data_IF_054741543706
#
_entry.id   IF_054741543706
#
_cell.length_a   1.000
_cell.length_b   1.000
_cell.length_c   1.000
_cell.angle_alpha   90.00
_cell.angle_beta   90.00
_cell.angle_gamma   90.00
#
_symmetry.space_group_name_H-M   'P 1'
#
loop_
_entity.id
_entity.type
_entity.pdbx_description
1 polymer ?
#
# COMPACT_ATOMS: atom_id res chain seq x y z
N UNK A 1 -41.16 -5.69 11.79
CA UNK A 1 -39.86 -5.91 12.76
C UNK A 1 -39.17 -5.12 12.54
N UNK A 2 -38.48 -4.12 10.97
CA UNK A 2 -37.52 -3.78 10.48
C UNK A 2 -37.85 -1.65 11.31
N UNK A 3 -39.13 -1.53 11.62
CA UNK A 3 -39.35 0.06 12.36
C UNK A 3 -38.08 0.45 12.96
N UNK A 4 -37.57 -0.03 14.15
CA UNK A 4 -36.66 0.36 15.04
C UNK A 4 -34.87 0.32 14.26
N UNK A 5 -35.22 -0.62 13.48
CA UNK A 5 -34.14 -0.27 11.76
C UNK A 5 -34.56 1.58 11.07
N UNK A 6 -35.33 1.44 10.86
CA UNK A 6 -36.03 2.32 9.88
C UNK A 6 -35.62 3.61 11.07
N UNK A 7 -35.95 3.86 12.21
CA UNK A 7 -35.56 5.14 13.28
C UNK A 7 -34.37 5.23 13.05
N UNK A 8 -33.48 4.02 13.58
CA UNK A 8 -32.10 4.74 13.57
C UNK A 8 -31.23 5.05 12.41
N UNK A 9 -31.78 4.35 11.03
CA UNK A 9 -31.17 4.87 9.81
C UNK A 9 -31.89 6.65 9.43
N UNK A 10 -32.95 6.82 10.19
CA UNK A 10 -33.30 8.21 10.02
C UNK A 10 -32.85 8.95 10.60
N UNK A 11 -31.81 8.21 12.33
CA UNK A 11 -31.38 9.14 13.19
C UNK A 11 -30.00 9.23 12.49
N UNK A 12 -29.15 8.45 11.89
CA UNK A 12 -28.01 8.58 11.03
C UNK A 12 -27.76 9.65 10.21
N UNK A 13 -29.29 9.35 9.27
CA UNK A 13 -29.18 10.75 7.99
C UNK A 13 -29.39 11.56 8.89
N UNK A 14 -29.74 11.96 9.72
CA UNK A 14 -30.27 13.69 10.33
C UNK A 14 -28.84 14.08 11.09
N UNK A 15 -27.66 13.73 11.27
CA UNK A 15 -26.23 13.50 11.78
C UNK A 15 -25.58 14.41 10.49
N UNK A 16 -24.69 15.56 10.60
CA UNK A 16 -24.12 16.04 9.43
C UNK A 16 -22.98 16.19 10.27
N UNK A 17 -21.57 15.98 9.17
CA UNK A 17 -20.18 16.57 9.50
C UNK A 17 -19.63 15.43 9.81
N UNK A 18 -18.33 15.76 11.10
CA UNK A 18 -18.21 14.66 11.72
C UNK A 18 -18.18 13.92 12.27
N UNK A 19 -19.05 14.16 13.06
CA UNK A 19 -20.11 13.23 13.60
C UNK A 19 -20.75 12.30 13.34
N UNK A 20 -20.63 12.31 12.27
CA UNK A 20 -21.65 10.83 11.23
C UNK A 20 -21.14 9.61 11.34
N UNK A 21 -19.79 9.12 11.56
CA UNK A 21 -19.56 8.02 11.82
C UNK A 21 -19.24 7.63 13.29
N UNK A 22 -19.01 8.59 13.93
CA UNK A 22 -19.96 8.47 15.98
C UNK A 22 -20.99 8.24 16.08
N UNK A 23 -21.94 9.04 15.35
CA UNK A 23 -23.02 8.19 15.41
C UNK A 23 -23.71 7.03 15.25
N UNK A 24 -23.09 6.68 13.61
CA UNK A 24 -23.31 5.06 13.03
C UNK A 24 -22.52 3.85 13.81
N UNK A 25 -21.15 4.44 14.40
CA UNK A 25 -20.59 3.71 15.40
C UNK A 25 -21.56 3.42 16.75
N UNK A 26 -21.75 4.55 17.65
CA UNK A 26 -22.83 4.53 18.31
C UNK A 26 -24.28 3.59 18.00
N UNK A 27 -24.85 3.92 16.85
CA UNK A 27 -25.68 2.98 16.49
C UNK A 27 -25.73 1.65 16.55
N UNK A 28 -24.27 1.47 15.91
CA UNK A 28 -24.05 -0.26 15.66
C UNK A 28 -23.97 -0.75 17.17
N UNK A 29 -22.52 0.04 17.76
CA UNK A 29 -22.76 -1.07 19.28
C UNK A 29 -24.00 -1.37 19.98
N UNK A 30 -24.97 -0.39 20.10
CA UNK A 30 -26.49 -0.05 20.67
C UNK A 30 -27.14 -1.60 19.94
N UNK A 31 -27.10 -1.44 18.44
CA UNK A 31 -27.63 -2.31 18.03
C UNK A 31 -27.52 -3.61 18.15
N UNK A 32 -25.70 -4.40 18.33
CA UNK A 32 -25.05 -5.27 18.31
C UNK A 32 -25.83 -6.21 19.85
N UNK A 33 -25.32 -4.94 20.53
CA UNK A 33 -25.92 -5.35 22.24
C UNK A 33 -27.17 -5.71 22.55
N UNK A 34 -27.91 -5.00 22.06
CA UNK A 34 -29.48 -5.31 21.46
C UNK A 34 -29.85 -6.71 21.59
N UNK A 35 -29.10 -6.72 20.24
CA UNK A 35 -29.15 -8.35 19.87
C UNK A 35 -28.58 -9.29 20.26
N UNK A 36 -27.61 -8.83 20.83
CA UNK A 36 -26.79 -9.94 21.77
C UNK A 36 -27.63 -10.56 23.05
N UNK A 37 -28.56 -9.75 23.33
CA UNK A 37 -29.44 -10.01 24.74
C UNK A 37 -30.79 -10.80 23.67
N UNK A 38 -31.03 -10.71 22.75
CA UNK A 38 -32.16 -11.12 21.85
C UNK A 38 -31.65 -12.92 21.63
N UNK A 39 -30.16 -12.62 21.57
CA UNK A 39 -29.74 -14.00 21.18
C UNK A 39 -29.89 -15.01 22.33
N UNK A 40 -29.57 -14.39 23.24
CA UNK A 40 -29.34 -15.00 24.55
C UNK A 40 -31.11 -15.52 24.84
N UNK A 41 -31.94 -15.00 25.08
CA UNK A 41 -33.05 -15.21 25.07
C UNK A 41 -33.49 -16.59 23.94
N UNK A 42 -33.32 -16.11 22.87
CA UNK A 42 -33.75 -16.73 21.48
C UNK A 42 -32.65 -18.38 21.71
N UNK A 43 -31.84 -18.54 22.42
CA UNK A 43 -30.77 -19.81 22.23
C UNK A 43 -31.29 -21.01 22.25
N UNK A 44 -32.19 -20.94 22.72
CA UNK A 44 -32.77 -22.60 22.41
C UNK A 44 -33.53 -23.03 21.06
N UNK A 45 -33.83 -21.48 20.59
CA UNK A 45 -34.14 -21.50 19.02
C UNK A 45 -33.29 -21.54 17.98
N UNK A 46 -32.57 -21.34 18.02
CA UNK A 46 -31.23 -20.99 17.55
C UNK A 46 -30.45 -22.51 17.65
N UNK A 47 -30.68 -23.12 18.80
CA UNK A 47 -29.83 -24.63 18.97
C UNK A 47 -30.58 -25.73 18.81
N UNK A 48 -31.89 -25.79 18.23
CA UNK A 48 -32.54 -26.66 18.37
C UNK A 48 -34.10 -26.46 16.83
N UNK A 49 -34.04 -25.53 16.73
CA UNK A 49 -35.45 -25.37 16.08
C UNK A 49 -34.31 -24.64 14.43
N UNK A 50 -33.88 -24.21 14.11
CA UNK A 50 -32.99 -23.73 13.16
C UNK A 50 -32.87 -24.94 12.38
N UNK A 51 -31.85 -26.01 12.87
CA UNK A 51 -31.34 -26.61 12.72
C UNK A 51 -31.97 -27.61 11.22
N UNK A 52 -33.41 -27.94 12.48
CA UNK A 52 -34.28 -28.77 11.73
C UNK A 52 -35.33 -28.42 10.84
N UNK A 53 -34.97 -26.98 10.49
CA UNK A 53 -35.83 -26.05 9.46
C UNK A 53 -35.25 -25.32 8.28
N UNK A 54 -34.01 -25.27 8.08
CA UNK A 54 -33.24 -25.17 7.48
C UNK A 54 -33.24 -23.15 7.22
N UNK A 55 -34.08 -22.83 8.09
CA UNK A 55 -33.64 -21.36 8.45
C UNK A 55 -32.52 -20.42 8.60
N UNK A 56 -32.60 -19.15 8.03
CA UNK A 56 -31.72 -18.24 8.52
C UNK A 56 -31.59 -18.06 10.34
N UNK A 57 -29.95 -18.04 10.72
CA UNK A 57 -29.67 -18.27 12.02
C UNK A 57 -29.85 -16.33 12.71
N UNK A 58 -30.47 -16.40 13.81
CA UNK A 58 -31.15 -15.12 14.37
C UNK A 58 -30.34 -14.31 14.38
N UNK A 59 -28.54 -14.42 14.12
CA UNK A 59 -27.16 -13.76 14.10
C UNK A 59 -26.93 -13.20 12.82
N UNK A 60 -27.43 -14.15 11.54
CA UNK A 60 -26.96 -13.90 10.52
C UNK A 60 -28.14 -13.34 10.15
N UNK A 61 -29.55 -13.36 10.47
CA UNK A 61 -30.51 -12.08 9.95
C UNK A 61 -30.51 -11.07 10.58
N UNK A 62 -29.90 -10.71 11.65
CA UNK A 62 -29.87 -9.74 12.44
C UNK A 62 -28.87 -8.70 11.63
N UNK A 63 -27.31 -9.18 11.02
CA UNK A 63 -26.52 -8.52 9.87
C UNK A 63 -27.26 -8.05 8.79
N UNK A 64 -27.93 -8.96 8.06
CA UNK A 64 -28.48 -8.49 7.04
C UNK A 64 -29.32 -7.68 6.72
N UNK A 65 -30.33 -7.80 8.26
CA UNK A 65 -31.37 -6.43 8.39
C UNK A 65 -30.46 -4.76 8.75
N UNK A 66 -29.19 -4.99 9.02
CA UNK A 66 -28.47 -3.57 9.88
C UNK A 66 -27.77 -3.21 8.34
N UNK A 67 -27.13 -4.68 7.57
CA UNK A 67 -27.10 -4.42 5.91
C UNK A 67 -28.16 -3.30 5.32
N UNK A 68 -29.41 -3.76 5.12
CA UNK A 68 -29.88 -4.01 3.81
C UNK A 68 -30.77 -2.48 4.36
N UNK A 69 -30.98 -2.28 6.03
CA UNK A 69 -32.06 -0.96 6.37
C UNK A 69 -30.89 0.20 6.47
N UNK A 70 -29.78 -0.01 7.17
CA UNK A 70 -29.28 1.22 7.36
C UNK A 70 -27.85 1.46 6.38
N UNK A 71 -26.97 0.61 6.36
CA UNK A 71 -25.82 0.78 5.57
C UNK A 71 -26.07 0.74 3.88
N UNK A 72 -26.94 -0.13 3.59
CA UNK A 72 -27.47 0.14 2.18
C UNK A 72 -28.49 1.23 1.77
N UNK A 73 -28.75 2.20 2.59
CA UNK A 73 -29.49 3.18 2.57
C UNK A 73 -28.82 3.85 1.49
N UNK A 74 -29.70 4.64 0.85
CA UNK A 74 -29.39 4.98 -0.43
C UNK A 74 -29.04 6.85 -0.32
N UNK A 75 -29.04 6.90 1.27
CA UNK A 75 -28.08 8.20 1.80
C UNK A 75 -26.65 8.24 2.09
N UNK A 76 -27.12 6.86 3.08
CA UNK A 76 -26.07 6.33 4.23
C UNK A 76 -24.40 5.61 3.36
N UNK A 77 -25.22 4.90 2.46
CA UNK A 77 -23.83 4.34 1.48
C UNK A 77 -23.41 5.29 0.86
N UNK A 78 -23.39 6.40 0.05
CA UNK A 78 -22.65 6.87 -0.64
C UNK A 78 -21.75 7.84 0.45
N UNK A 79 -22.17 8.45 1.16
CA UNK A 79 -21.79 9.28 2.42
C UNK A 79 -20.46 8.47 3.38
N UNK A 80 -20.87 7.49 3.73
CA UNK A 80 -20.34 6.05 4.61
C UNK A 80 -18.56 6.06 3.72
N UNK A 81 -19.04 5.93 2.45
CA UNK A 81 -17.72 5.64 1.39
C UNK A 81 -17.12 7.12 1.37
N UNK A 82 -17.94 7.84 0.86
CA UNK A 82 -17.04 9.28 0.85
C UNK A 82 -16.03 9.92 1.86
N UNK A 83 -16.78 9.84 3.50
CA UNK A 83 -16.34 9.94 4.54
C UNK A 83 -15.12 8.87 4.74
N UNK A 84 -15.21 8.20 4.48
CA UNK A 84 -13.60 6.76 4.89
C UNK A 84 -13.20 6.91 3.85
N UNK A 85 -13.15 7.70 2.90
CA UNK A 85 -12.32 7.90 1.46
C UNK A 85 -11.54 9.50 2.09
N UNK A 86 -12.49 10.22 2.02
CA UNK A 86 -11.55 11.80 2.62
C UNK A 86 -11.13 11.70 3.89
N UNK A 87 -11.23 11.03 5.03
CA UNK A 87 -10.37 10.59 6.08
C UNK A 87 -8.80 9.73 5.69
N UNK A 88 -8.56 8.96 4.82
CA UNK A 88 -7.98 8.58 4.44
C UNK A 88 -7.28 9.60 3.74
N UNK A 89 -7.66 10.30 2.85
CA UNK A 89 -6.93 11.70 1.91
C UNK A 89 -6.14 12.33 2.74
N UNK A 90 -6.95 12.60 4.30
CA UNK A 90 -6.45 13.55 4.97
C UNK A 90 -5.11 13.11 5.49
N UNK A 91 -6.03 11.66 6.28
CA UNK A 91 -4.23 11.48 6.79
C UNK A 91 -2.77 11.22 5.64
N UNK A 92 -2.92 11.05 4.23
CA UNK A 92 -2.29 10.69 3.54
C UNK A 92 -1.64 12.45 3.38
N UNK A 93 -2.35 13.55 3.65
CA UNK A 93 -1.85 14.76 3.90
C UNK A 93 -1.72 15.38 5.14
N UNK A 94 -1.13 14.32 5.96
CA UNK A 94 -0.68 14.59 7.41
C UNK A 94 -1.25 14.80 8.34
N UNK A 95 -2.88 14.93 8.50
CA UNK A 95 -3.72 15.14 9.30
C UNK A 95 -3.66 14.09 10.28
N UNK A 96 -4.09 14.47 11.44
CA UNK A 96 -4.47 13.16 12.72
C UNK A 96 -5.84 12.91 12.64
N UNK A 97 -6.24 11.70 12.19
CA UNK A 97 -7.49 11.11 12.31
C UNK A 97 -7.86 10.14 13.24
N UNK A 98 -9.19 9.63 13.73
CA UNK A 98 -9.38 8.75 14.19
C UNK A 98 -9.49 7.65 14.05
N UNK A 99 -7.95 6.99 14.21
CA UNK A 99 -7.90 5.34 13.63
C UNK A 99 -8.85 4.58 14.30
N UNK A 100 -8.86 4.60 15.57
CA UNK A 100 -10.04 3.55 16.36
C UNK A 100 -11.38 3.74 15.52
N UNK A 101 -11.82 4.93 15.72
CA UNK A 101 -13.01 5.06 14.69
C UNK A 101 -13.23 4.46 13.18
N UNK A 102 -12.21 4.64 12.70
CA UNK A 102 -11.82 3.83 11.09
C UNK A 102 -12.16 2.43 11.90
N UNK A 103 -11.28 1.86 12.82
CA UNK A 103 -11.45 0.06 12.71
C UNK A 103 -12.43 0.11 13.27
N UNK A 104 -13.13 0.43 13.93
CA UNK A 104 -14.36 -0.29 14.33
C UNK A 104 -15.60 0.35 13.08
N UNK A 105 -15.62 0.87 12.21
CA UNK A 105 -16.32 0.90 10.98
C UNK A 105 -15.96 0.08 9.93
N UNK A 106 -14.91 -0.13 10.07
CA UNK A 106 -14.23 -1.55 9.36
C UNK A 106 -14.33 -2.69 9.30
N UNK A 107 -14.56 -2.60 10.48
CA UNK A 107 -14.62 -4.05 11.78
C UNK A 107 -16.18 -4.67 11.45
N UNK A 108 -17.14 -3.30 11.63
CA UNK A 108 -18.77 -3.35 11.21
C UNK A 108 -18.71 -3.87 9.57
N UNK A 109 -18.14 -3.26 8.92
CA UNK A 109 -18.37 -3.73 7.38
C UNK A 109 -18.06 -5.23 7.15
N UNK A 110 -16.79 -5.44 7.46
CA UNK A 110 -16.62 -6.70 7.75
C UNK A 110 -17.39 -8.33 8.82
N UNK A 111 -18.13 -7.50 9.70
CA UNK A 111 -18.69 -8.04 10.49
C UNK A 111 -20.17 -8.47 9.48
N UNK A 112 -20.63 -7.62 8.77
CA UNK A 112 -21.86 -7.60 7.61
C UNK A 112 -21.34 -8.26 6.97
N UNK A 113 -20.65 -8.95 6.41
CA UNK A 113 -19.88 -10.20 5.42
C UNK A 113 -18.66 -9.52 4.18
N UNK A 114 -18.02 -10.49 3.90
CA UNK A 114 -16.94 -10.15 3.49
C UNK A 114 -16.94 -9.70 1.69
N UNK A 115 -18.22 -9.57 2.11
CA UNK A 115 -18.37 -8.88 0.27
C UNK A 115 -18.92 -7.49 0.49
N UNK A 116 -20.04 -7.12 1.91
CA UNK A 116 -20.12 -6.01 2.37
C UNK A 116 -18.59 -5.01 2.20
N UNK A 117 -17.40 -5.30 3.04
CA UNK A 117 -16.33 -4.88 2.94
C UNK A 117 -15.60 -4.90 1.74
N UNK A 118 -15.96 -5.40 0.62
CA UNK A 118 -14.73 -5.99 -0.90
C UNK A 118 -15.64 -4.84 -1.44
N UNK A 119 -16.87 -4.71 -2.13
CA UNK A 119 -17.83 -3.82 -2.77
C UNK A 119 -17.81 -2.64 -2.34
N UNK A 120 -18.56 -2.52 -1.20
CA UNK A 120 -18.28 -0.85 -0.76
C UNK A 120 -17.65 -0.07 -0.48
N UNK A 121 -16.33 -1.06 -0.20
CA UNK A 121 -15.24 0.07 0.76
C UNK A 121 -14.08 -0.07 -0.30
N UNK A 122 -13.26 -2.17 -0.54
CA UNK A 122 -12.26 -1.87 -0.66
C UNK A 122 -11.74 -1.33 -2.18
N UNK A 123 -12.27 -1.92 -2.99
CA UNK A 123 -12.72 -1.83 -4.21
C UNK A 123 -12.74 -0.38 -4.85
N UNK A 124 -13.64 0.58 -4.26
CA UNK A 124 -13.52 2.27 -4.56
C UNK A 124 -12.11 2.64 -3.35
N UNK A 125 -11.94 1.77 -2.55
CA UNK A 125 -10.51 2.73 -1.90
C UNK A 125 -9.16 2.15 -2.60
N UNK A 126 -9.47 0.83 -3.27
CA UNK A 126 -8.19 0.60 -4.19
C UNK A 126 -8.13 1.57 -5.19
N UNK A 127 -9.20 1.54 -6.05
CA UNK A 127 -9.48 2.27 -7.26
C UNK A 127 -8.79 3.89 -6.84
N UNK A 128 -9.50 4.67 -5.70
CA UNK A 128 -8.81 6.30 -5.63
C UNK A 128 -7.42 6.07 -5.20
N UNK A 129 -6.95 5.23 -4.44
CA UNK A 129 -5.43 5.03 -3.89
C UNK A 129 -4.54 4.88 -5.20
N UNK A 130 -4.89 4.14 -6.25
CA UNK A 130 -4.29 3.80 -7.53
C UNK A 130 -3.92 5.07 -7.83
N UNK A 131 -5.22 6.32 -7.82
CA UNK A 131 -5.16 7.22 -8.76
C UNK A 131 -4.19 7.89 -8.25
N UNK A 132 -4.05 8.24 -6.67
CA UNK A 132 -3.42 8.89 -5.99
C UNK A 132 -1.72 8.52 -6.06
N UNK A 133 -1.38 7.48 -5.85
CA UNK A 133 -0.28 6.80 -6.29
C UNK A 133 0.05 7.40 -7.57
N UNK A 134 -0.68 7.56 -8.90
CA UNK A 134 -0.01 7.70 -10.01
C UNK A 134 0.19 9.15 -10.36
N UNK A 135 -0.87 9.97 -9.38
CA UNK A 135 -0.84 11.47 -9.74
C UNK A 135 0.59 12.03 -9.22
N UNK A 136 0.34 11.28 -7.69
CA UNK A 136 2.06 11.93 -6.82
C UNK A 136 3.31 10.98 -7.50
N UNK A 137 3.20 10.11 -8.16
CA UNK A 137 4.40 9.72 -8.67
C UNK A 137 5.10 10.45 -9.84
N UNK A 138 3.92 10.95 -10.90
CA UNK A 138 4.11 11.72 -11.89
C UNK A 138 4.50 13.12 -10.96
N UNK A 139 3.82 13.82 -10.06
CA UNK A 139 4.24 14.91 -9.67
C UNK A 139 6.15 14.63 -8.66
N UNK A 140 6.86 13.90 -8.27
CA UNK A 140 7.50 13.68 -7.94
C UNK A 140 8.88 12.90 -8.91
N UNK A 141 8.42 12.35 -10.01
CA UNK A 141 9.32 12.31 -10.80
C UNK A 141 9.79 13.43 -11.54
N UNK A 142 8.98 14.11 -11.75
CA UNK A 142 9.35 15.70 -12.41
C UNK A 142 10.20 16.98 -11.07
N UNK A 143 10.11 16.31 -10.35
CA UNK A 143 10.63 17.96 -9.26
C UNK A 143 11.63 17.37 -7.91
N UNK A 144 11.66 16.17 -8.41
CA UNK A 144 12.78 15.38 -7.20
C UNK A 144 14.16 14.29 -7.52
N UNK A 145 15.34 14.51 -7.68
CA UNK A 145 16.35 13.93 -8.02
C UNK A 145 15.72 12.26 -7.69
N UNK A 146 16.54 11.00 -8.40
CA UNK A 146 16.19 9.92 -8.43
C UNK A 146 16.49 9.43 -6.76
N UNK A 147 17.22 9.56 -5.84
CA UNK A 147 17.51 9.28 -4.93
C UNK A 147 16.42 10.06 -3.86
N UNK A 148 15.74 10.92 -3.69
CA UNK A 148 14.67 11.79 -2.99
C UNK A 148 13.15 11.14 -3.53
N UNK A 149 12.91 10.96 -4.87
CA UNK A 149 11.92 10.02 -5.36
C UNK A 149 11.89 8.77 -4.22
N UNK A 150 13.31 8.05 -4.56
CA UNK A 150 12.76 6.75 -4.19
C UNK A 150 12.77 6.43 -2.31
N UNK A 151 13.01 7.69 -2.12
CA UNK A 151 13.18 7.84 -0.38
C UNK A 151 11.15 7.84 0.28
N UNK A 152 10.83 9.40 -0.97
CA UNK A 152 9.27 9.00 -1.06
C UNK A 152 8.39 8.16 -1.08
N UNK A 153 8.93 6.89 -1.89
CA UNK A 153 8.49 6.12 -2.69
C UNK A 153 7.96 4.88 -1.70
N UNK A 154 9.32 4.76 -1.14
CA UNK A 154 9.71 3.50 -0.10
C UNK A 154 8.78 4.12 1.31
N UNK A 155 8.66 5.75 1.92
CA UNK A 155 7.66 6.16 2.69
C UNK A 155 6.29 5.98 2.46
N UNK A 156 5.72 5.82 1.01
CA UNK A 156 4.40 5.85 0.55
C UNK A 156 3.93 4.13 0.87
N UNK A 157 4.84 3.16 0.55
CA UNK A 157 5.05 2.11 0.68
C UNK A 157 4.84 1.81 2.01
N UNK A 158 5.36 2.26 3.03
CA UNK A 158 5.49 2.33 4.52
C UNK A 158 4.19 2.29 5.08
N UNK A 159 4.03 3.58 4.50
CA UNK A 159 2.35 4.29 5.13
C UNK A 159 1.07 3.53 4.77
N UNK A 160 1.31 2.71 3.48
CA UNK A 160 0.22 2.03 2.78
C UNK A 160 0.08 0.76 3.69
N UNK A 161 1.30 -0.13 4.66
CA UNK A 161 1.31 -0.93 5.34
C UNK A 161 0.64 -0.76 6.82
N UNK A 162 1.88 0.35 7.14
CA UNK A 162 1.13 1.05 8.27
C UNK A 162 -0.26 0.93 8.57
N UNK A 163 -1.09 1.65 7.85
CA UNK A 163 -2.23 1.93 7.70
C UNK A 163 -3.13 0.63 7.57
N UNK A 164 -3.05 -0.17 6.67
CA UNK A 164 -3.76 -1.60 6.96
C UNK A 164 -3.71 -2.19 7.97
N UNK A 165 -2.37 -2.50 9.19
CA UNK A 165 -2.04 -2.66 9.86
C UNK A 165 -2.93 -2.10 11.39
N UNK A 166 -3.31 -0.34 11.28
CA UNK A 166 -4.20 0.29 11.84
C UNK A 166 -5.74 0.08 11.88
N UNK A 167 -6.08 -0.02 10.74
CA UNK A 167 -8.01 -0.35 11.13
C UNK A 167 -8.13 -0.59 9.77
N UNK A 168 -7.27 -1.46 8.62
CA UNK A 168 -7.84 -2.12 7.46
C UNK A 168 -8.29 -3.59 7.27
N UNK A 169 -9.01 -4.35 7.17
CA UNK A 169 -8.76 -6.24 6.76
C UNK A 169 -7.13 -6.22 6.40
N UNK A 170 -6.39 -7.00 6.70
CA UNK A 170 -5.38 -7.88 6.37
C UNK A 170 -5.26 -8.15 5.26
N UNK A 171 -6.11 -8.42 4.36
CA UNK A 171 -6.23 -9.46 3.43
C UNK A 171 -5.99 -8.03 2.31
N UNK A 172 -6.19 -6.77 2.45
CA UNK A 172 -5.95 -5.55 1.59
C UNK A 172 -4.51 -4.95 1.81
N UNK A 173 -3.82 -5.55 2.35
CA UNK A 173 -2.43 -5.12 2.79
C UNK A 173 -1.71 -5.26 1.13
N UNK A 174 -1.32 -6.95 0.49
CA UNK A 174 -1.14 -6.95 -0.75
C UNK A 174 -1.72 -6.31 -1.65
N UNK A 175 -2.89 -5.79 -1.55
CA UNK A 175 -3.58 -4.82 -2.89
C UNK A 175 -3.41 -3.97 -3.15
N UNK A 176 -3.15 -3.24 -2.07
CA UNK A 176 -2.70 -1.73 -1.67
C UNK A 176 -1.17 -2.12 -1.85
N UNK A 177 -0.25 -2.72 -1.57
CA UNK A 177 0.97 -2.87 -1.64
C UNK A 177 1.38 -2.74 -3.25
N UNK A 178 0.40 -3.91 -4.06
CA UNK A 178 0.56 -3.75 -5.32
C UNK A 178 0.18 -2.63 -6.17
N UNK A 179 -0.92 -1.84 -5.54
CA UNK A 179 -0.58 -0.69 -6.38
C UNK A 179 0.14 0.43 -6.14
N UNK A 180 0.68 0.68 -4.87
CA UNK A 180 2.16 1.79 -4.80
C UNK A 180 3.24 0.77 -5.68
N UNK A 181 3.64 -0.23 -5.67
CA UNK A 181 4.78 -0.99 -6.17
C UNK A 181 4.55 -0.41 -7.75
N UNK A 182 3.29 -0.82 -8.03
CA UNK A 182 3.04 -0.43 -10.05
C UNK A 182 2.45 0.93 -10.10
N UNK A 183 2.61 1.89 -9.30
CA UNK A 183 2.28 3.32 -9.66
C UNK A 183 3.57 3.81 -9.51
N UNK A 184 4.28 3.68 -8.22
CA UNK A 184 5.41 4.66 -7.58
C UNK A 184 6.94 3.83 -8.07
N UNK A 185 6.69 2.31 -8.83
CA UNK A 185 8.10 1.91 -8.90
C UNK A 185 7.71 1.06 -10.56
N UNK A 186 7.18 0.10 -10.66
CA UNK A 186 6.94 -0.44 -12.27
C UNK A 186 7.09 0.59 -13.03
N UNK A 187 5.84 1.39 -13.42
CA UNK A 187 5.80 2.23 -14.34
C UNK A 187 6.68 3.45 -14.39
N UNK A 188 7.91 3.54 -13.72
CA UNK A 188 9.16 4.34 -13.80
C UNK A 188 9.84 4.04 -13.51
N UNK A 189 10.41 2.55 -13.78
CA UNK A 189 11.43 1.84 -13.45
C UNK A 189 12.48 2.52 -14.72
N UNK A 190 12.28 2.52 -15.85
CA UNK A 190 13.30 3.04 -16.92
C UNK A 190 13.92 4.56 -16.88
N UNK A 191 12.58 5.15 -16.50
CA UNK A 191 12.90 6.71 -16.05
C UNK A 191 13.51 6.84 -14.82
N UNK A 192 13.46 6.35 -13.51
CA UNK A 192 14.61 6.50 -12.49
C UNK A 192 15.94 5.73 -12.88
N UNK A 193 16.17 5.00 -13.70
CA UNK A 193 17.50 4.35 -13.63
C UNK A 193 18.31 5.34 -14.86
N UNK A 194 18.01 5.65 -15.46
CA UNK A 194 18.21 6.67 -16.55
C UNK A 194 17.83 8.02 -16.45
N UNK A 195 17.57 8.53 -15.14
CA UNK A 195 17.25 9.82 -14.75
C UNK A 195 18.75 10.79 -14.52
N UNK A 196 18.25 11.55 -15.53
CA UNK A 196 19.87 12.70 -15.58
C UNK A 196 20.08 13.31 -14.35
N UNK A 197 21.82 12.95 -14.37
CA UNK A 197 22.40 13.42 -12.74
C UNK A 197 22.15 13.05 -11.78
N UNK A 198 21.10 12.00 -11.50
CA UNK A 198 20.98 11.34 -10.46
C UNK A 198 20.50 9.99 -10.44
N UNK A 199 20.57 9.64 -11.72
CA UNK A 199 20.44 7.66 -11.70
C UNK A 199 20.86 6.82 -11.38
N UNK A 200 20.27 5.61 -11.82
CA UNK A 200 21.84 4.30 -10.95
C UNK A 200 23.02 4.91 -11.39
N UNK A 201 23.40 5.20 -12.96
CA UNK A 201 24.75 5.26 -13.29
C UNK A 201 25.41 6.36 -11.99
N UNK A 202 24.72 7.62 -11.53
CA UNK A 202 25.10 8.29 -10.88
C UNK A 202 25.28 8.38 -9.74
N UNK A 203 24.16 7.85 -9.31
CA UNK A 203 24.96 6.86 -7.83
C UNK A 203 25.68 5.91 -7.87
N UNK A 204 26.37 5.21 -8.71
CA UNK A 204 27.39 4.38 -8.52
C UNK A 204 28.96 5.32 -8.71
N UNK A 205 28.75 6.41 -9.48
CA UNK A 205 29.51 6.99 -9.46
C UNK A 205 30.27 7.74 -8.53
N UNK A 206 29.16 8.63 -7.94
CA UNK A 206 29.41 8.98 -6.24
C UNK A 206 29.46 8.72 -5.44
N UNK A 207 29.03 6.96 -5.76
CA UNK A 207 29.70 5.78 -4.65
C UNK A 207 28.21 6.21 -3.27
N UNK A 208 27.29 6.77 -3.68
CA UNK A 208 25.70 6.90 -2.55
C UNK A 208 25.16 5.47 -2.33
N UNK A 209 25.85 4.32 -1.88
CA UNK A 209 25.42 3.43 -0.79
C UNK A 209 24.34 2.71 -0.86
N UNK A 210 23.81 4.21 0.34
CA UNK A 210 22.27 4.16 0.88
C UNK A 210 20.93 4.27 -0.24
N UNK A 211 21.48 5.07 -1.62
CA UNK A 211 20.07 4.96 -2.19
C UNK A 211 20.58 3.65 -3.26
N UNK A 212 21.84 3.21 -3.35
CA UNK A 212 21.64 2.05 -4.34
C UNK A 212 21.36 1.12 -3.74
N UNK A 213 21.05 1.20 -2.00
CA UNK A 213 20.71 -0.30 -1.38
C UNK A 213 19.06 -0.27 -1.18
N UNK A 214 18.55 1.48 -1.37
CA UNK A 214 16.75 1.56 -1.76
C UNK A 214 16.43 1.38 -2.82
N UNK A 215 17.52 1.74 -4.05
CA UNK A 215 17.11 1.17 -5.44
C UNK A 215 16.61 -0.15 -5.77
N UNK A 216 17.90 -1.00 -5.48
CA UNK A 216 17.33 -2.35 -5.46
C UNK A 216 16.12 -2.85 -4.42
N UNK A 217 16.33 -2.57 -3.45
CA UNK A 217 15.08 -3.00 -2.24
C UNK A 217 13.80 -2.86 -2.66
N UNK A 218 12.94 -1.62 -3.77
CA UNK A 218 12.00 -1.46 -4.11
C UNK A 218 11.75 -1.97 -5.37
N UNK A 219 13.06 -2.41 -6.42
CA UNK A 219 13.03 -2.58 -7.62
C UNK A 219 13.26 -4.56 -7.60
N UNK A 220 13.45 -4.86 -6.50
CA UNK A 220 13.68 -6.18 -5.95
C UNK A 220 11.47 -6.81 -6.06
N UNK A 221 11.05 -5.61 -5.83
CA UNK A 221 9.46 -6.36 -5.57
C UNK A 221 8.54 -5.98 -6.72
N UNK A 222 9.06 -5.73 -7.55
CA UNK A 222 8.22 -5.08 -9.27
C UNK A 222 9.26 -6.32 -9.99
N UNK A 223 8.15 -7.06 -11.39
CA UNK A 223 9.02 -7.91 -11.85
C UNK A 223 10.10 -6.76 -13.29
N UNK A 224 10.87 -7.76 -13.61
CA UNK A 224 11.96 -6.63 -14.12
C UNK A 224 12.77 -5.78 -13.80
N UNK A 225 12.50 -5.62 -12.55
CA UNK A 225 12.87 -4.91 -11.88
C UNK A 225 14.66 -4.75 -11.26
N UNK A 226 15.08 -5.98 -10.71
CA UNK A 226 16.52 -6.67 -10.88
C UNK A 226 17.06 -6.85 -11.72
N UNK A 227 16.47 -6.82 -12.97
CA UNK A 227 17.50 -7.05 -14.22
C UNK A 227 17.09 -5.90 -15.20
N UNK A 228 16.91 -4.85 -14.94
CA UNK A 228 16.59 -3.42 -15.22
C UNK A 228 18.41 -2.90 -14.92
N UNK A 229 18.31 -3.19 -13.26
CA UNK A 229 19.62 -2.50 -12.27
C UNK A 229 20.73 -3.38 -12.91
N UNK A 230 20.74 -4.53 -13.10
CA UNK A 230 21.82 -5.45 -13.61
C UNK A 230 22.36 -4.74 -14.94
N UNK A 231 20.88 -5.12 -15.72
CA UNK A 231 21.23 -4.69 -17.30
C UNK A 231 22.33 -2.96 -17.63
N UNK A 232 21.67 -2.19 -16.82
CA UNK A 232 22.31 -0.69 -16.79
C UNK A 232 24.01 -0.57 -15.88
N UNK A 233 23.94 -1.58 -14.74
CA UNK A 233 24.86 -1.44 -13.96
C UNK A 233 26.14 -2.57 -15.14
N UNK A 234 25.89 -3.53 -15.81
CA UNK A 234 26.70 -4.26 -16.62
C UNK A 234 27.61 -3.33 -18.01
N UNK A 235 26.37 -2.85 -18.33
CA UNK A 235 26.60 -1.66 -19.74
C UNK A 235 27.80 -0.35 -19.23
N UNK A 236 27.41 0.14 -18.09
CA UNK A 236 28.10 1.02 -17.19
C UNK A 236 29.29 0.48 -17.04
N UNK A 237 29.79 -0.59 -16.75
CA UNK A 237 30.78 -1.46 -16.34
C UNK A 237 31.92 -1.54 -17.29
N UNK A 238 31.10 -2.31 -18.46
CA UNK A 238 31.36 -2.29 -19.88
C UNK A 238 32.27 -1.42 -20.70
N UNK A 239 31.18 0.09 -20.46
CA UNK A 239 31.57 1.22 -21.12
C UNK A 239 33.09 1.91 -20.46
N UNK A 240 32.92 1.82 -19.16
CA UNK A 240 33.95 2.27 -18.73
C UNK A 240 35.22 1.41 -18.71
N UNK A 241 34.96 -0.30 -18.57
CA UNK A 241 36.21 -0.92 -19.06
C UNK A 241 36.90 -0.50 -20.16
N UNK A 242 35.78 -0.33 -21.02
CA UNK A 242 36.30 -0.17 -22.96
C UNK A 242 37.45 1.01 -22.75
N UNK A 243 36.93 2.26 -21.98
CA UNK A 243 37.54 3.43 -22.00
C UNK A 243 38.91 3.24 -21.23
N UNK A 244 38.79 2.59 -19.88
CA UNK A 244 39.88 2.52 -19.28
C UNK A 244 41.08 1.52 -20.60
N UNK A 245 40.48 0.54 -21.26
CA UNK A 245 41.73 -0.04 -22.50
C UNK A 245 41.84 0.70 -23.50
N UNK A 246 41.45 1.97 -23.83
CA UNK A 246 41.47 2.42 -24.91
C UNK A 246 42.10 3.53 -24.87
N UNK A 247 42.62 4.24 -23.21
CA UNK A 247 43.12 5.21 -23.39
C UNK A 247 44.85 4.96 -23.28
N UNK A 248 45.07 5.51 -24.24
CA UNK A 248 46.60 5.63 -24.41
C UNK A 248 47.60 5.98 -23.85
N UNK A 249 47.21 7.08 -22.40
CA UNK A 249 47.97 7.20 -21.14
C UNK A 249 48.17 6.71 -20.21
N UNK A 250 46.89 5.85 -19.95
CA UNK A 250 46.85 4.33 -19.01
C UNK A 250 47.55 3.19 -19.81
N UNK A 251 47.69 3.35 -21.04
CA UNK A 251 48.46 2.04 -21.75
C UNK A 251 50.24 1.98 -21.53
N UNK A 252 50.24 3.49 -21.11
CA UNK A 252 52.08 3.75 -20.92
C UNK A 252 52.79 2.88 -20.03
N UNK A 253 51.44 2.65 -18.64
CA UNK A 253 51.97 2.50 -16.80
C UNK A 253 51.56 0.61 -16.93
N UNK A 254 51.67 0.01 -17.05
CA UNK A 254 50.94 -1.19 -16.84
C UNK A 254 50.66 -1.60 -15.12
N UNK A 255 50.94 -1.15 -14.19
CA UNK A 255 50.93 -1.35 -12.90
C UNK A 255 49.65 -0.61 -12.43
N UNK A 256 49.79 1.00 -13.06
CA UNK A 256 48.51 1.78 -12.88
C UNK A 256 47.23 1.51 -13.20
N UNK A 257 47.86 0.99 -14.69
CA UNK A 257 46.18 0.41 -15.46
C UNK A 257 45.55 -0.96 -14.34
N UNK A 258 46.14 -1.96 -14.28
CA UNK A 258 46.17 -3.22 -13.19
C UNK A 258 45.74 -2.88 -11.60
N UNK A 259 46.17 -1.65 -11.28
CA UNK A 259 45.73 -1.22 -9.78
C UNK A 259 44.17 -0.39 -10.05
N UNK A 260 43.81 0.40 -10.94
CA UNK A 260 43.03 0.86 -11.31
C UNK A 260 41.73 -0.02 -12.01
N UNK A 261 42.05 -1.40 -12.42
CA UNK A 261 40.87 -2.21 -12.37
C UNK A 261 40.56 -2.76 -11.04
N UNK A 262 41.84 -2.97 -10.33
CA UNK A 262 41.31 -4.01 -8.90
C UNK A 262 40.66 -2.99 -8.04
N UNK A 263 40.87 -1.56 -8.02
CA UNK A 263 39.81 -0.84 -7.19
C UNK A 263 38.61 -0.71 -7.86
N UNK A 264 38.40 -0.85 -9.07
CA UNK A 264 37.20 -0.59 -9.88
C UNK A 264 36.21 -2.24 -9.64
N UNK A 265 36.52 -2.84 -9.51
CA UNK A 265 36.37 -4.30 -8.85
C UNK A 265 36.18 -4.17 -7.94
N UNK A 266 36.48 -3.82 -6.77
CA UNK A 266 36.73 -3.90 -5.57
C UNK A 266 35.68 -2.71 -4.93
N UNK A 267 35.67 -1.87 -5.61
CA UNK A 267 34.56 -0.90 -5.53
C UNK A 267 32.84 -1.68 -6.16
N UNK A 268 33.28 -1.97 -6.80
CA UNK A 268 31.77 -2.83 -6.93
C UNK A 268 31.27 -4.07 -6.42
N UNK A 269 32.32 -4.80 -5.99
CA UNK A 269 32.52 -5.86 -5.13
C UNK A 269 31.85 -5.10 -3.63
N UNK A 270 32.04 -4.32 -3.10
CA UNK A 270 31.78 -3.29 -1.94
C UNK A 270 29.97 -2.70 -2.36
N UNK A 271 29.90 -2.63 -3.18
CA UNK A 271 28.56 -2.41 -3.50
C UNK A 271 27.31 -3.03 -3.73
N UNK A 272 27.69 -4.52 -4.25
CA UNK A 272 26.63 -5.99 -3.96
C UNK A 272 26.94 -6.31 -2.66
N UNK A 273 28.25 -6.38 -1.96
CA UNK A 273 28.21 -6.65 -0.67
C UNK A 273 26.67 -5.48 0.40
N UNK A 274 27.82 -4.14 0.48
CA UNK A 274 26.82 -3.35 1.53
C UNK A 274 25.16 -2.99 0.87
N UNK A 275 24.91 -2.90 -0.13
CA UNK A 275 23.92 -2.03 -1.05
C UNK A 275 22.94 -3.50 -1.80
N UNK A 276 23.23 -4.13 -2.39
CA UNK A 276 22.63 -5.33 -3.16
C UNK A 276 22.42 -6.72 -2.48
N UNK A 277 22.05 -6.92 -1.07
CA UNK A 277 22.29 -8.02 0.20
C UNK A 277 23.53 -9.31 -0.51
N UNK A 278 24.46 -9.44 -1.17
CA UNK A 278 24.69 -10.20 -1.45
C UNK A 278 24.17 -11.20 -3.27
N UNK A 279 23.62 -10.30 -3.75
CA UNK A 279 22.74 -10.95 -4.44
C UNK A 279 23.70 -11.65 -5.44
N UNK A 280 24.10 -12.54 -5.53
CA UNK A 280 24.64 -13.40 -6.61
C UNK A 280 24.22 -13.06 -7.97
N UNK A 281 23.07 -13.04 -8.41
CA UNK A 281 23.09 -12.78 -9.71
C UNK A 281 23.66 -11.18 -10.10
N UNK A 282 24.37 -10.22 -9.44
CA UNK A 282 24.87 -9.08 -9.79
C UNK A 282 26.42 -9.66 -9.18
N UNK A 283 26.94 -10.71 -8.85
CA UNK A 283 28.08 -10.79 -9.37
C UNK A 283 28.47 -11.52 -10.84
N UNK A 284 29.57 -10.35 -10.63
CA UNK A 284 30.50 -10.46 -12.04
C UNK A 284 31.18 -11.79 -12.41
N UNK A 285 30.77 -12.44 -13.32
CA UNK A 285 32.03 -13.56 -13.34
C UNK A 285 33.30 -13.40 -14.12
#
# INVERSE_FOLDING_TARGET
MTFHLHTMSKSIEAVHGASFLEELNTKWNDHTKALQMILDILMYMDRTFIPSTHKTAVHELRLNLWGDNVIHSSKIQPRLLNTLLDLILRERTGEVINRGLMRNIIKMLMDLGPSVYQEDFEKPFLEVSAEFYRAESLEFIECSDCGDYLKKAERRLNEGIERVSHYLDAKTEVKITNAVEKEMIANHMPRLVHMENSGLVKMLLDDKFEDLARIYNLFRRVPDGLSTIRDVMTSHIRDTGKQLVIDPEKSKNPVEFVDTLLEKRDKYDRIISLAFSNDKTFQMP
#
